data_IF_597262697740
#
_entry.id   IF_597262697740
#
_cell.length_a   1.000
_cell.length_b   1.000
_cell.length_c   1.000
_cell.angle_alpha   90.00
_cell.angle_beta   90.00
_cell.angle_gamma   90.00
#
_symmetry.space_group_name_H-M   'P 1'
#
loop_
_entity.id
_entity.type
_entity.pdbx_description
1 polymer ?
#
# COMPACT_ATOMS: atom_id res chain seq x y z
N UNK A 1 -6.83 16.84 -9.03
CA UNK A 1 -8.46 16.14 -9.61
C UNK A 1 -7.84 15.47 -10.76
N UNK A 2 -8.33 16.42 -12.11
CA UNK A 2 -8.43 16.03 -13.62
C UNK A 2 -6.78 15.35 -13.97
N UNK A 3 -5.67 16.12 -13.29
CA UNK A 3 -4.29 15.65 -13.87
C UNK A 3 -4.10 14.14 -13.63
N UNK A 4 -4.32 13.65 -11.85
CA UNK A 4 -4.24 12.73 -11.52
C UNK A 4 -4.96 11.51 -11.95
N UNK A 5 -6.51 11.93 -12.81
CA UNK A 5 -7.78 10.91 -13.53
C UNK A 5 -6.89 10.47 -14.66
N UNK A 6 -6.42 11.81 -15.35
CA UNK A 6 -5.65 11.47 -17.24
C UNK A 6 -4.38 10.92 -16.79
N UNK A 7 -3.26 10.74 -15.82
CA UNK A 7 -2.16 9.70 -15.59
C UNK A 7 -2.85 8.62 -15.40
N UNK A 8 -3.76 8.57 -14.43
CA UNK A 8 -4.21 7.38 -13.84
C UNK A 8 -4.40 6.27 -15.32
N UNK A 9 -5.21 7.16 -16.23
CA UNK A 9 -5.78 6.49 -17.44
C UNK A 9 -4.46 5.98 -18.49
N UNK A 10 -3.51 7.23 -18.55
CA UNK A 10 -2.26 6.67 -19.30
C UNK A 10 -1.35 5.45 -18.48
N UNK A 11 -1.37 5.30 -17.54
CA UNK A 11 -0.52 4.43 -16.76
C UNK A 11 -1.32 2.98 -16.58
N UNK A 12 -2.27 2.61 -16.83
CA UNK A 12 -3.16 1.58 -17.22
C UNK A 12 -2.72 0.68 -18.36
N UNK A 13 -2.27 1.70 -19.47
CA UNK A 13 -1.13 0.91 -20.56
C UNK A 13 -0.07 1.05 -20.57
N UNK A 14 0.41 -0.51 -20.98
CA UNK A 14 1.44 -0.63 -20.44
C UNK A 14 2.59 0.35 -21.47
N UNK A 15 2.94 1.01 -22.48
CA UNK A 15 3.19 2.26 -22.68
C UNK A 15 3.17 3.36 -22.30
N UNK A 16 2.05 3.37 -21.39
CA UNK A 16 1.93 5.00 -20.13
C UNK A 16 2.99 4.44 -19.07
N UNK A 17 2.69 3.21 -18.65
CA UNK A 17 3.69 2.79 -17.57
C UNK A 17 5.73 2.94 -17.88
N UNK A 18 5.33 2.90 -18.92
CA UNK A 18 6.93 2.53 -19.64
C UNK A 18 7.49 4.13 -19.93
N UNK A 19 6.27 4.78 -20.29
CA UNK A 19 6.82 6.22 -20.27
C UNK A 19 6.99 6.63 -18.89
N UNK A 20 6.46 6.36 -18.01
CA UNK A 20 6.50 7.29 -17.03
C UNK A 20 8.19 6.40 -15.48
N UNK A 21 8.23 5.36 -16.13
CA UNK A 21 8.83 4.67 -15.13
C UNK A 21 10.26 5.13 -15.49
N UNK A 22 10.46 6.12 -15.96
CA UNK A 22 11.89 7.07 -16.31
C UNK A 22 11.90 8.49 -16.06
N UNK A 23 10.65 8.69 -15.60
CA UNK A 23 10.39 10.26 -15.98
C UNK A 23 10.32 10.90 -13.90
N UNK A 24 11.20 11.98 -14.13
CA UNK A 24 10.76 12.18 -12.55
C UNK A 24 9.26 13.22 -12.05
N UNK A 25 8.91 13.29 -13.44
CA UNK A 25 7.72 14.02 -13.43
C UNK A 25 6.45 13.32 -12.53
N UNK A 26 6.38 12.37 -12.82
CA UNK A 26 5.51 11.51 -11.80
C UNK A 26 5.92 11.81 -10.24
N UNK A 27 7.31 11.52 -9.87
CA UNK A 27 7.41 11.95 -8.69
C UNK A 27 6.97 13.15 -8.09
N UNK A 28 7.13 14.03 -8.72
CA UNK A 28 7.09 15.59 -8.45
C UNK A 28 5.37 15.85 -7.81
N UNK A 29 4.45 15.10 -9.16
CA UNK A 29 3.17 15.44 -8.76
C UNK A 29 2.53 14.30 -8.09
N UNK A 30 3.05 13.11 -7.79
CA UNK A 30 2.70 12.45 -6.52
C UNK A 30 2.83 13.14 -5.18
N UNK A 31 3.99 13.09 -5.44
CA UNK A 31 4.90 13.59 -4.01
C UNK A 31 4.36 15.18 -3.43
N UNK A 32 4.16 16.11 -4.43
CA UNK A 32 3.63 17.19 -4.37
C UNK A 32 2.39 17.33 -3.85
N UNK A 33 1.32 15.95 -4.46
CA UNK A 33 -0.02 16.07 -3.79
C UNK A 33 0.00 15.28 -2.49
N UNK A 34 0.68 14.11 -1.99
CA UNK A 34 0.86 13.34 -1.00
C UNK A 34 1.22 14.04 0.27
N UNK A 35 2.24 15.37 0.07
CA UNK A 35 2.72 16.02 1.56
C UNK A 35 1.30 17.13 0.99
N UNK A 36 0.41 17.07 0.88
CA UNK A 36 -0.74 18.55 1.27
C UNK A 36 -1.23 17.50 2.29
N UNK A 37 -1.98 18.82 2.95
CA UNK A 37 -2.76 18.56 4.04
C UNK A 37 -4.70 18.20 3.43
N UNK A 38 -5.40 18.00 3.77
CA UNK A 38 -6.34 17.56 2.73
C UNK A 38 -6.62 17.28 1.27
N UNK A 39 -6.01 16.43 1.03
CA UNK A 39 -5.69 16.21 -0.59
C UNK A 39 -7.73 15.63 -0.27
N UNK A 40 -8.41 16.10 -1.71
CA UNK A 40 -9.62 15.41 -2.40
C UNK A 40 -9.50 13.90 -1.91
N UNK A 41 -10.36 13.40 -1.81
CA UNK A 41 -10.59 12.01 -1.84
C UNK A 41 -10.46 11.47 -3.37
N UNK A 42 -11.01 11.71 -4.42
CA UNK A 42 -10.76 11.13 -5.79
C UNK A 42 -9.78 11.47 -6.19
N UNK A 43 -9.02 12.68 -5.71
CA UNK A 43 -7.36 13.01 -6.14
C UNK A 43 -6.77 11.60 -5.55
N UNK A 44 -7.48 11.59 -4.36
CA UNK A 44 -6.37 10.43 -3.16
C UNK A 44 -6.43 9.20 -3.86
N UNK A 45 -7.55 8.49 -4.37
CA UNK A 45 -7.92 7.37 -5.12
C UNK A 45 -7.40 6.86 -6.50
N UNK A 46 -6.83 8.15 -6.62
CA UNK A 46 -6.49 8.20 -8.69
C UNK A 46 -5.27 8.25 -8.22
N UNK A 47 -4.41 8.68 -7.41
CA UNK A 47 -2.93 8.79 -7.58
C UNK A 47 -2.70 7.54 -6.71
N UNK A 48 -3.37 6.93 -5.47
CA UNK A 48 -3.41 5.57 -5.49
C UNK A 48 -3.31 4.43 -6.54
N UNK A 49 -4.56 4.69 -7.67
CA UNK A 49 -4.32 3.65 -8.43
C UNK A 49 -3.16 4.20 -9.78
N UNK A 50 -2.79 5.10 -9.65
CA UNK A 50 -1.43 5.52 -10.26
C UNK A 50 0.03 4.47 -9.58
N UNK A 51 0.21 4.80 -8.45
CA UNK A 51 1.01 4.33 -6.89
C UNK A 51 1.12 2.59 -7.55
N UNK A 52 0.22 2.15 -7.34
CA UNK A 52 -0.17 0.39 -7.51
C UNK A 52 0.23 -0.05 -9.01
N UNK A 53 -0.23 1.23 -10.47
CA UNK A 53 -0.16 0.34 -11.06
C UNK A 53 1.73 0.21 -11.59
N UNK A 54 2.31 1.51 -10.93
CA UNK A 54 3.44 2.15 -11.30
C UNK A 54 4.66 1.14 -10.08
N UNK A 55 4.04 1.02 -9.19
CA UNK A 55 5.23 -0.25 -8.02
C UNK A 55 5.23 -1.93 -8.44
N UNK A 56 4.97 -1.73 -9.54
CA UNK A 56 5.00 -3.33 -10.46
C UNK A 56 6.78 -3.13 -10.64
N UNK A 57 7.74 -1.94 -11.27
CA UNK A 57 8.56 -1.62 -11.48
C UNK A 57 9.70 -1.29 -10.55
N UNK A 58 10.26 -2.48 -10.49
CA UNK A 58 12.07 -2.20 -9.09
C UNK A 58 12.58 -1.32 -8.85
N UNK A 59 12.45 -0.17 -9.73
CA UNK A 59 13.20 0.75 -10.08
C UNK A 59 11.86 1.84 -8.99
N UNK A 60 10.48 2.27 -9.29
CA UNK A 60 9.93 2.57 -9.09
C UNK A 60 9.23 2.69 -7.75
N UNK A 61 8.98 0.98 -7.07
CA UNK A 61 8.94 0.80 -6.31
C UNK A 61 10.20 1.19 -4.81
N UNK A 62 11.27 0.76 -5.41
CA UNK A 62 12.46 1.50 -4.72
C UNK A 62 12.21 2.88 -4.20
N UNK A 63 12.24 3.54 -5.40
CA UNK A 63 12.21 4.98 -5.60
C UNK A 63 11.13 5.29 -4.28
N UNK A 64 9.34 5.04 -4.40
CA UNK A 64 8.52 4.91 -3.42
C UNK A 64 8.96 4.42 -2.08
N UNK A 65 9.54 3.44 -1.33
CA UNK A 65 10.05 3.32 -0.68
C UNK A 65 10.77 4.37 0.26
N UNK A 66 11.77 4.52 -0.60
CA UNK A 66 12.77 6.03 -0.08
C UNK A 66 12.54 7.22 -0.02
N UNK A 67 11.39 7.79 -0.65
CA UNK A 67 10.45 8.43 -0.25
C UNK A 67 9.24 8.32 1.08
N UNK A 68 9.14 7.57 1.55
CA UNK A 68 8.15 7.20 2.72
C UNK A 68 6.78 6.76 2.35
N UNK A 69 6.62 6.28 1.25
CA UNK A 69 5.18 5.95 0.51
C UNK A 69 4.69 5.10 1.28
N UNK A 70 5.63 3.84 2.24
CA UNK A 70 4.84 3.13 2.86
C UNK A 70 4.25 3.47 4.22
N UNK A 71 4.81 4.43 5.02
CA UNK A 71 4.06 5.27 5.94
C UNK A 71 2.66 5.89 5.81
N UNK A 72 3.17 6.78 4.78
CA UNK A 72 1.80 7.23 3.95
C UNK A 72 0.64 6.65 3.96
N UNK A 73 1.01 5.56 3.40
CA UNK A 73 0.04 4.55 2.48
C UNK A 73 -1.01 3.71 3.86
N UNK A 74 -0.29 3.62 4.67
CA UNK A 74 -0.49 2.85 6.05
C UNK A 74 -1.33 3.93 6.54
N UNK A 75 -1.12 5.16 6.79
CA UNK A 75 -1.83 6.27 7.37
C UNK A 75 -3.06 6.57 6.34
N UNK A 76 -3.37 6.73 5.34
CA UNK A 76 -4.16 6.36 4.30
C UNK A 76 -5.64 5.46 4.69
N UNK A 77 -4.77 4.63 4.40
CA UNK A 77 -5.58 3.32 4.65
C UNK A 77 -6.65 3.64 6.23
N UNK A 78 -5.51 3.84 7.04
CA UNK A 78 -6.00 4.42 8.01
C UNK A 78 -7.60 5.14 8.66
N UNK A 79 -7.45 6.53 7.50
CA UNK A 79 -8.20 7.64 7.48
C UNK A 79 -9.61 6.86 6.29
N UNK A 80 -9.11 6.27 5.54
CA UNK A 80 -10.03 5.69 4.65
C UNK A 80 -10.96 4.45 4.90
N UNK A 81 -10.63 4.15 5.67
CA UNK A 81 -11.54 2.47 6.20
C UNK A 81 -12.37 2.23 5.55
N UNK A 82 -13.33 3.05 6.19
CA UNK A 82 -14.80 2.74 6.18
C UNK A 82 -15.28 3.32 4.67
N UNK A 83 -14.58 3.82 3.48
CA UNK A 83 -14.90 4.32 2.32
C UNK A 83 -14.35 3.77 1.30
N UNK A 84 -13.44 3.30 1.18
CA UNK A 84 -12.91 2.80 0.36
C UNK A 84 -14.14 1.61 -0.81
N UNK A 85 -13.80 1.82 -1.69
CA UNK A 85 -14.80 1.42 -2.45
C UNK A 85 -14.31 -0.15 -3.17
N UNK A 86 -14.48 -0.99 -3.62
CA UNK A 86 -14.12 -2.65 -3.78
C UNK A 86 -12.62 -2.68 -4.43
N UNK A 87 -12.77 -1.32 -5.75
CA UNK A 87 -11.61 -1.07 -6.34
C UNK A 87 -10.60 -0.45 -5.72
N UNK A 88 -10.19 0.44 -5.39
CA UNK A 88 -9.67 1.52 -4.47
C UNK A 88 -9.06 0.28 -2.98
N UNK A 89 -10.02 -0.68 -2.26
CA UNK A 89 -9.24 -1.33 -1.77
C UNK A 89 -7.96 -2.43 -2.35
N UNK A 90 -8.95 -2.68 -3.39
CA UNK A 90 -7.78 -3.74 -4.25
C UNK A 90 -6.55 -2.82 -4.57
N UNK A 91 -6.47 -1.95 -5.09
CA UNK A 91 -5.44 -0.80 -5.50
C UNK A 91 -4.46 -0.31 -3.52
N UNK A 92 -4.95 -0.53 -3.05
CA UNK A 92 -4.38 -0.15 -1.46
C UNK A 92 -3.55 -1.71 -1.17
N UNK A 93 -4.70 -2.30 -1.23
CA UNK A 93 -3.37 -3.94 -0.96
C UNK A 93 -3.17 -4.39 -1.83
N UNK A 94 -2.82 -4.25 -2.63
CA UNK A 94 -2.02 -4.72 -3.88
C UNK A 94 -0.26 -3.74 -3.74
N UNK A 95 -0.38 -2.61 -3.47
CA UNK A 95 0.55 -1.46 -2.81
C UNK A 95 1.06 -1.74 -2.18
N UNK A 96 0.22 -1.52 -1.05
CA UNK A 96 0.88 -2.28 0.47
C UNK A 96 1.76 -3.59 -0.12
N UNK A 97 1.04 -4.48 -0.61
CA UNK A 97 2.12 -5.29 -0.40
C UNK A 97 3.76 -5.27 -1.48
N UNK A 98 3.28 -4.82 -2.69
CA UNK A 98 4.88 -4.05 -3.51
C UNK A 98 5.44 -3.62 -3.01
N UNK A 99 5.38 -2.94 -2.16
CA UNK A 99 5.98 -2.07 -1.19
C UNK A 99 6.85 -3.09 -0.14
N UNK A 100 6.36 -3.51 0.73
CA UNK A 100 6.21 -5.12 1.64
C UNK A 100 7.71 -5.71 0.61
N UNK A 101 7.12 -6.11 -0.26
CA UNK A 101 8.05 -7.21 -1.10
C UNK A 101 9.78 -6.37 -1.29
N UNK A 102 9.53 -4.92 -1.73
CA UNK A 102 10.58 -3.63 -1.75
C UNK A 102 11.39 -3.38 -0.98
N UNK A 103 11.03 -3.28 -0.07
CA UNK A 103 11.49 -3.02 1.60
C UNK A 103 12.52 -3.85 2.36
N UNK A 104 13.21 -2.97 3.12
CA UNK A 104 13.87 -3.88 3.92
C UNK A 104 12.95 -3.98 5.47
N UNK A 105 12.28 -5.21 5.85
CA UNK A 105 11.51 -4.87 6.78
C UNK A 105 12.54 -4.74 8.04
N UNK A 106 13.53 -5.18 8.54
CA UNK A 106 14.60 -4.66 9.50
C UNK A 106 14.34 -3.47 10.23
N UNK A 107 14.73 -2.33 8.60
CA UNK A 107 14.56 -1.12 8.85
C UNK A 107 13.05 -0.87 9.52
N UNK A 108 12.17 -1.40 9.52
CA UNK A 108 10.66 -0.76 10.17
C UNK A 108 11.02 -0.76 11.53
N UNK A 109 10.40 0.52 12.26
CA UNK A 109 10.66 0.97 13.59
C UNK A 109 9.17 0.04 14.31
N UNK A 110 9.18 -0.03 15.47
CA UNK A 110 8.05 -1.30 16.60
C UNK A 110 6.99 -0.19 16.08
N UNK A 111 6.65 0.92 16.06
CA UNK A 111 5.19 1.82 16.05
C UNK A 111 4.70 1.24 14.56
N UNK A 112 5.71 1.07 13.52
CA UNK A 112 4.96 0.61 12.23
C UNK A 112 4.75 -0.57 11.98
N UNK A 113 5.27 -1.42 12.98
CA UNK A 113 5.71 -3.15 12.70
C UNK A 113 3.54 -3.13 13.38
N UNK A 114 3.49 -2.55 14.53
CA UNK A 114 2.16 -2.55 14.98
C UNK A 114 1.22 -2.22 13.84
N UNK A 115 1.18 -0.48 13.40
CA UNK A 115 0.33 -0.15 12.95
C UNK A 115 0.28 -1.11 11.43
N UNK A 116 0.91 -1.43 11.01
CA UNK A 116 0.70 -2.50 10.15
C UNK A 116 0.14 -3.93 9.98
N UNK A 117 0.49 -4.59 10.98
CA UNK A 117 -0.30 -5.26 11.84
C UNK A 117 -1.57 -5.42 12.28
N UNK A 118 -1.82 -4.14 12.92
CA UNK A 118 -3.43 -4.00 13.22
C UNK A 118 -4.12 -3.99 11.79
N UNK A 119 -3.77 -2.94 10.95
CA UNK A 119 -4.34 -2.53 9.82
C UNK A 119 -4.71 -3.89 8.77
N UNK A 120 -3.68 -4.75 8.83
CA UNK A 120 -4.11 -5.85 7.78
C UNK A 120 -4.97 -6.93 8.78
N UNK A 121 -4.85 -7.36 10.24
CA UNK A 121 -6.18 -7.56 10.70
C UNK A 121 -7.30 -6.82 10.82
N UNK A 122 -7.87 -5.74 10.95
CA UNK A 122 -8.78 -5.14 10.08
C UNK A 122 -9.40 -5.36 8.57
N UNK A 123 -8.38 -5.66 7.64
CA UNK A 123 -9.19 -6.11 6.42
C UNK A 123 -8.98 -7.56 5.96
N UNK A 124 -8.94 -8.54 7.37
CA UNK A 124 -8.72 -9.86 7.23
C UNK A 124 -10.49 -10.37 6.60
N UNK A 125 -11.51 -10.06 7.09
CA UNK A 125 -12.91 -9.80 6.62
C UNK A 125 -13.60 -9.38 5.62
N UNK A 126 -12.33 -8.80 4.93
CA UNK A 126 -12.89 -8.46 3.42
C UNK A 126 -13.43 -9.24 2.50
N UNK A 127 -14.90 -9.50 1.77
CA UNK A 127 -15.80 -10.17 0.78
C UNK A 127 -14.68 -9.88 -0.36
N UNK A 128 -13.44 -9.35 -0.49
CA UNK A 128 -13.08 -8.54 -1.41
C UNK A 128 -11.87 -9.92 -1.83
N UNK A 129 -11.98 -10.95 -2.70
CA UNK A 129 -11.15 -12.00 -2.81
C UNK A 129 -9.55 -11.58 -3.02
N UNK A 130 -9.85 -10.46 -4.01
CA UNK A 130 -8.23 -10.31 -4.83
C UNK A 130 -7.75 -9.56 -3.48
N UNK A 131 -8.48 -8.46 -2.90
CA UNK A 131 -7.88 -7.81 -1.96
C UNK A 131 -7.47 -8.56 -0.65
N UNK A 132 -8.37 -9.82 0.08
CA UNK A 132 -7.82 -10.59 1.05
C UNK A 132 -6.62 -11.48 0.47
N UNK A 133 -6.51 -11.94 -0.82
CA UNK A 133 -5.17 -12.35 -1.57
C UNK A 133 -3.90 -11.23 -0.80
N UNK A 134 -4.12 -10.36 -1.38
CA UNK A 134 -2.90 -9.59 -0.96
C UNK A 134 -2.63 -8.77 0.30
N UNK A 135 -3.81 -9.30 1.23
CA UNK A 135 -3.46 -8.95 2.41
C UNK A 135 -2.75 -10.44 2.78
N UNK A 136 -3.06 -11.50 2.70
CA UNK A 136 -2.70 -12.53 3.21
C UNK A 136 -0.78 -12.90 2.32
N UNK A 137 -1.04 -12.24 1.36
CA UNK A 137 0.61 -12.13 0.40
C UNK A 137 1.53 -10.95 1.55
N UNK A 138 1.26 -10.32 1.97
CA UNK A 138 1.64 -9.14 2.56
C UNK A 138 1.63 -9.35 3.99
N UNK A 139 1.27 -10.33 5.32
CA UNK A 139 1.41 -10.74 6.37
C UNK A 139 2.38 -12.13 6.28
N UNK A 140 2.30 -12.63 5.09
CA UNK A 140 3.15 -13.76 4.53
C UNK A 140 4.39 -13.61 4.65
N UNK A 141 4.67 -12.21 4.21
CA UNK A 141 5.80 -10.99 3.97
C UNK A 141 6.42 -10.94 5.46
N UNK A 142 5.57 -10.28 5.89
CA UNK A 142 5.88 -9.80 7.32
C UNK A 142 6.46 -10.59 8.28
N UNK A 143 5.73 -12.08 8.19
CA UNK A 143 5.66 -12.85 9.24
C UNK A 143 7.30 -13.89 8.91
N UNK A 144 8.10 -13.33 7.57
CA UNK A 144 9.42 -13.69 7.86
C UNK A 144 10.38 -13.37 8.59
N UNK A 145 9.75 -12.19 8.79
CA UNK A 145 10.76 -11.38 10.15
C UNK A 145 10.40 -11.32 11.99
N UNK A 146 11.62 -12.33 12.20
CA UNK A 146 11.22 -12.59 13.36
C UNK A 146 10.63 -11.45 14.63
N UNK A 147 11.60 -10.38 14.38
CA UNK A 147 10.77 -9.03 15.45
C UNK A 147 9.45 -8.71 14.99
N UNK A 148 8.79 -8.71 13.68
CA UNK A 148 7.61 -8.81 13.27
C UNK A 148 6.65 -9.87 13.92
N UNK A 149 7.28 -10.85 13.83
CA UNK A 149 6.75 -12.37 14.34
C UNK A 149 6.42 -12.07 15.90
N UNK A 150 7.48 -11.86 16.93
CA UNK A 150 7.32 -11.12 18.56
C UNK A 150 6.46 -10.19 18.51
N UNK A 151 6.36 -8.82 17.78
CA UNK A 151 5.85 -8.02 17.67
C UNK A 151 4.03 -8.45 17.45
N UNK A 152 3.86 -9.78 16.64
CA UNK A 152 2.12 -10.03 16.62
C UNK A 152 1.88 -10.77 17.62
N UNK A 153 2.95 -11.72 17.96
CA UNK A 153 2.33 -12.22 19.97
C UNK A 153 1.90 -11.28 20.37
N UNK A 154 2.94 -10.58 20.83
CA UNK A 154 2.63 -9.56 21.71
C UNK A 154 1.03 -8.74 22.05
N UNK A 155 0.81 -8.42 20.39
CA UNK A 155 -0.07 -7.99 20.08
C UNK A 155 -1.83 -8.51 20.46
N UNK A 156 -1.25 -10.54 20.79
CA UNK A 156 -2.47 -11.50 20.52
C UNK A 156 -3.46 -11.53 19.53
N UNK A 157 -1.97 -11.00 17.72
CA UNK A 157 -2.74 -10.86 16.97
C UNK A 157 -2.28 -12.35 15.86
N UNK A 158 -1.22 -13.40 16.75
CA UNK A 158 -1.31 -14.80 15.86
C UNK A 158 -2.46 -15.09 16.22
N UNK A 159 -3.28 -15.15 16.76
CA UNK A 159 -4.96 -15.93 17.59
C UNK A 159 -6.06 -15.36 16.38
N UNK A 160 -5.62 -14.49 16.17
CA UNK A 160 -6.80 -13.49 14.76
C UNK A 160 -6.39 -13.76 13.47
N UNK A 161 -5.07 -14.35 12.98
CA UNK A 161 -4.68 -14.94 11.75
C UNK A 161 -5.32 -16.58 11.90
N UNK A 162 -4.80 -17.09 12.82
CA UNK A 162 -5.37 -18.53 13.15
C UNK A 162 -6.84 -18.89 13.02
N UNK A 163 -7.45 -18.16 13.52
CA UNK A 163 -8.64 -18.14 13.61
C UNK A 163 -9.55 -17.85 11.50
N UNK A 164 -8.44 -17.23 11.06
CA UNK A 164 -9.32 -16.98 9.49
C UNK A 164 -7.83 -17.80 8.59
N UNK A 165 -7.42 -18.97 9.06
CA UNK A 165 -6.49 -19.50 8.37
C UNK A 165 -6.93 -21.27 8.16
N UNK A 166 -8.35 -21.38 8.93
CA UNK A 166 -8.75 -22.48 9.68
C UNK A 166 -10.11 -22.76 8.90
#
# INVERSE_FOLDING_TARGET
>A
KIIAQFVNALVSFKLGRNYFNNRSIIRTLIWGEIGRDNIEKSTGDNLVGIMTKLSYSRFQCSDMIKNGLLSWLVKHMEEVEYSLSKYHLQCVTALLRNLLRGCNLDNLIPIEITKLIVLLGRYLDTENATAKSFIYDSLGILFQNEKIVKASKELNFQRIIEDHLT
#
